data_IF_818545959750
#
_entry.id   IF_818545959750
#
_cell.length_a   1.000
_cell.length_b   1.000
_cell.length_c   1.000
_cell.angle_alpha   90.00
_cell.angle_beta   90.00
_cell.angle_gamma   90.00
#
_symmetry.space_group_name_H-M   'P 1'
#
loop_
_entity.id
_entity.type
_entity.pdbx_description
1 polymer ?
#
# COMPACT_ATOMS: atom_id res chain seq x y z
N UNK A 1 17.09 21.65 47.94
CA UNK A 1 17.91 21.83 47.47
C UNK A 1 17.34 20.50 46.08
N UNK A 2 17.36 20.88 45.32
CA UNK A 2 16.10 19.70 44.30
C UNK A 2 17.36 19.37 42.60
N UNK A 3 17.56 18.38 43.14
CA UNK A 3 18.47 17.63 42.19
C UNK A 3 17.40 16.93 41.08
N UNK A 4 17.53 17.77 39.82
CA UNK A 4 16.82 17.27 38.78
C UNK A 4 18.02 16.77 37.68
N UNK A 5 17.46 15.45 37.64
CA UNK A 5 18.10 14.59 37.44
C UNK A 5 17.10 14.43 35.56
N UNK A 6 17.86 14.96 35.00
CA UNK A 6 17.69 14.94 33.54
C UNK A 6 18.37 13.87 32.87
N UNK A 7 17.88 12.55 33.13
CA UNK A 7 18.35 11.40 32.26
C UNK A 7 18.22 11.68 30.58
N UNK A 8 18.90 12.24 30.17
CA UNK A 8 19.55 12.37 28.44
C UNK A 8 18.94 11.10 28.12
N UNK A 9 17.68 10.02 27.76
CA UNK A 9 17.51 9.48 26.68
C UNK A 9 18.17 9.87 25.77
N UNK A 10 19.57 9.59 25.30
CA UNK A 10 19.74 9.33 24.36
C UNK A 10 19.01 8.75 23.23
N UNK A 11 18.88 9.71 22.50
CA UNK A 11 17.35 9.39 21.30
C UNK A 11 18.34 9.05 20.23
N UNK A 12 18.17 7.34 20.54
CA UNK A 12 18.43 6.83 19.13
C UNK A 12 17.13 6.91 18.57
N UNK A 13 17.58 7.78 17.63
CA UNK A 13 16.46 8.12 16.20
C UNK A 13 16.42 6.92 15.63
N UNK A 14 15.56 5.98 15.76
CA UNK A 14 15.67 4.94 15.01
C UNK A 14 15.57 4.96 13.67
N UNK A 15 16.61 4.93 12.97
CA UNK A 15 16.50 5.92 11.04
C UNK A 15 15.69 4.54 10.57
N UNK A 16 14.03 5.17 10.72
CA UNK A 16 13.22 4.30 9.44
C UNK A 16 13.79 4.25 8.33
N UNK A 17 13.80 2.91 7.63
CA UNK A 17 14.13 2.49 6.49
C UNK A 17 12.80 2.55 5.13
N UNK A 18 13.00 3.04 3.84
CA UNK A 18 12.06 2.82 3.15
C UNK A 18 11.28 1.27 3.09
N UNK A 19 10.29 0.97 3.49
CA UNK A 19 10.15 -0.99 3.18
C UNK A 19 10.77 -1.37 1.82
N UNK A 20 10.70 -0.22 0.85
CA UNK A 20 10.30 -1.00 -0.44
C UNK A 20 11.76 -0.66 -1.30
N UNK A 21 12.31 0.13 -1.24
CA UNK A 21 13.83 1.13 -2.05
C UNK A 21 14.86 0.93 -0.44
N UNK A 22 14.70 0.77 1.04
CA UNK A 22 15.57 0.53 1.78
C UNK A 22 16.37 1.80 2.13
N UNK A 23 15.88 2.95 1.57
CA UNK A 23 16.46 4.41 1.80
C UNK A 23 16.41 4.61 3.00
N UNK A 24 17.27 5.38 4.00
CA UNK A 24 16.84 5.96 5.11
C UNK A 24 16.40 7.25 4.84
N UNK A 25 15.63 6.93 6.01
CA UNK A 25 14.31 8.35 6.55
C UNK A 25 14.93 9.00 7.69
N UNK A 26 15.59 9.93 7.06
CA UNK A 26 16.00 11.02 8.43
C UNK A 26 15.28 11.80 8.56
N UNK A 27 14.16 12.26 8.54
CA UNK A 27 12.79 13.41 8.80
C UNK A 27 11.78 12.18 9.13
N UNK A 28 10.87 12.74 9.87
CA UNK A 28 9.72 12.29 10.57
C UNK A 28 8.40 12.56 9.08
N UNK A 29 8.74 13.90 8.66
CA UNK A 29 8.06 14.43 7.32
C UNK A 29 8.32 13.56 6.22
N UNK A 30 9.21 12.56 6.07
CA UNK A 30 9.36 11.77 4.95
C UNK A 30 8.88 10.47 5.28
N UNK A 31 8.32 9.74 6.35
CA UNK A 31 8.31 8.52 6.82
C UNK A 31 6.02 8.32 6.62
N UNK A 32 5.93 8.31 5.39
CA UNK A 32 4.35 7.96 5.29
C UNK A 32 4.32 6.61 4.75
N UNK A 33 3.25 6.21 5.81
CA UNK A 33 2.57 4.67 6.15
C UNK A 33 1.75 4.99 4.49
N UNK A 34 2.09 3.58 4.27
CA UNK A 34 1.17 2.75 2.75
C UNK A 34 0.85 1.51 3.06
N UNK A 35 -0.30 1.09 2.83
CA UNK A 35 -0.53 -0.54 2.49
C UNK A 35 0.41 -1.01 1.23
N UNK A 36 0.93 -2.17 2.01
CA UNK A 36 2.35 -2.58 0.99
C UNK A 36 1.64 -4.11 0.99
N UNK A 37 2.36 -4.52 -0.38
CA UNK A 37 2.35 -6.08 0.38
C UNK A 37 3.77 -6.54 0.58
N UNK A 38 3.59 -7.22 1.39
CA UNK A 38 3.82 -7.76 2.46
C UNK A 38 4.54 -9.38 2.35
N UNK A 39 3.81 -9.89 1.60
CA UNK A 39 4.11 -11.71 1.20
C UNK A 39 2.88 -11.63 0.38
N UNK A 40 3.66 -12.87 -0.64
CA UNK A 40 2.34 -14.32 -0.97
C UNK A 40 2.47 -15.19 -0.87
N UNK A 41 1.35 -15.92 -1.25
CA UNK A 41 1.80 -17.49 -0.55
C UNK A 41 1.07 -17.81 -2.25
N UNK A 42 1.96 -18.62 -2.73
CA UNK A 42 1.55 -19.25 -3.83
C UNK A 42 0.97 -20.82 -3.93
N UNK A 43 -0.69 -21.21 -3.86
CA UNK A 43 -0.43 -22.77 -4.08
C UNK A 43 -0.38 -23.33 -5.43
N UNK A 44 0.55 -24.30 -5.58
CA UNK A 44 0.89 -24.52 -6.68
C UNK A 44 0.00 -26.36 -6.55
N UNK A 45 -0.41 -26.53 -7.69
CA UNK A 45 -1.04 -28.08 -8.46
C UNK A 45 0.29 -28.69 -8.57
N UNK A 46 -0.03 -29.93 -7.83
CA UNK A 46 1.07 -30.90 -7.66
C UNK A 46 1.31 -31.45 -8.92
N UNK A 47 0.55 -31.79 -9.52
CA UNK A 47 0.47 -32.59 -10.65
C UNK A 47 1.40 -32.04 -11.92
N UNK A 48 0.58 -30.49 -11.88
CA UNK A 48 1.09 -29.62 -13.10
C UNK A 48 2.51 -28.83 -13.09
N UNK A 49 2.38 -28.64 -11.50
CA UNK A 49 3.24 -27.53 -11.35
C UNK A 49 3.26 -25.98 -11.27
N UNK A 50 1.42 -25.91 -12.14
CA UNK A 50 1.15 -24.47 -12.41
C UNK A 50 0.53 -24.13 -11.24
N UNK A 51 0.33 -22.66 -11.17
CA UNK A 51 0.22 -21.97 -9.65
C UNK A 51 -1.35 -22.14 -9.88
N UNK A 52 -2.20 -21.85 -8.91
CA UNK A 52 -3.39 -22.42 -8.77
C UNK A 52 -4.31 -21.26 -8.34
N UNK A 53 -3.41 -21.06 -7.31
CA UNK A 53 -4.34 -19.90 -6.38
C UNK A 53 -2.59 -19.03 -5.87
N UNK A 54 -3.32 -17.70 -6.16
CA UNK A 54 -1.93 -16.69 -5.14
C UNK A 54 -2.75 -15.81 -4.26
N UNK A 55 -2.38 -15.93 -3.01
CA UNK A 55 -2.97 -15.14 -1.99
C UNK A 55 -1.93 -14.47 -1.42
N UNK A 56 -2.15 -13.07 -1.68
CA UNK A 56 -1.74 -11.74 -1.45
C UNK A 56 -1.89 -11.33 -0.43
N UNK A 57 -1.04 -10.41 1.04
CA UNK A 57 -0.71 -10.40 1.97
C UNK A 57 -0.40 -8.92 1.93
N UNK A 58 -0.97 -8.10 2.46
CA UNK A 58 -1.22 -6.65 3.01
C UNK A 58 -0.96 -5.97 4.18
N UNK A 59 -0.32 -5.05 4.24
CA UNK A 59 -0.05 -4.55 5.62
C UNK A 59 1.02 -3.03 5.67
N UNK A 60 0.31 -2.36 6.56
CA UNK A 60 0.71 -0.92 6.52
C UNK A 60 2.02 -1.12 6.82
N UNK A 61 3.20 -0.17 6.18
CA UNK A 61 4.25 -0.31 6.07
C UNK A 61 5.40 1.37 5.94
N UNK A 62 6.14 1.70 6.50
CA UNK A 62 7.04 3.17 6.54
C UNK A 62 7.45 3.02 4.74
N UNK A 63 6.75 3.94 4.01
CA UNK A 63 7.33 4.28 2.92
C UNK A 63 8.23 6.08 2.68
N UNK A 64 8.97 5.90 1.36
CA UNK A 64 9.71 7.11 1.18
C UNK A 64 9.02 8.23 -0.08
N UNK A 65 8.69 9.24 -0.10
CA UNK A 65 7.69 9.77 -0.52
C UNK A 65 7.96 9.73 -1.90
N UNK A 66 8.65 9.23 -2.80
CA UNK A 66 8.53 8.54 -4.17
C UNK A 66 8.06 7.63 -4.23
N UNK A 67 8.33 6.42 -3.50
CA UNK A 67 7.11 5.35 -3.48
C UNK A 67 6.40 5.49 -2.85
N UNK A 68 5.39 6.31 -2.02
CA UNK A 68 4.25 6.19 -1.99
C UNK A 68 3.40 7.07 -3.02
N UNK A 69 4.31 8.07 -3.51
CA UNK A 69 3.34 8.71 -4.70
C UNK A 69 3.36 7.04 -6.11
N UNK A 70 4.35 6.49 -6.15
CA UNK A 70 4.03 5.25 -6.74
C UNK A 70 2.49 4.26 -6.56
N UNK A 71 2.60 4.08 -5.38
CA UNK A 71 1.78 3.48 -4.53
C UNK A 71 0.56 4.38 -5.09
N UNK A 72 0.18 5.40 -4.67
CA UNK A 72 -0.90 6.08 -4.59
C UNK A 72 -1.61 6.32 -6.35
N UNK A 73 -0.32 6.61 -7.19
CA UNK A 73 -1.16 6.95 -8.63
C UNK A 73 -1.01 5.34 -9.18
N UNK A 74 -1.00 3.82 -8.79
CA UNK A 74 -1.78 2.94 -9.29
C UNK A 74 -2.98 3.13 -8.28
N UNK A 75 -3.18 2.99 -7.05
CA UNK A 75 -4.32 2.94 -6.81
C UNK A 75 -5.49 3.97 -7.06
N UNK A 76 -5.11 4.74 -7.62
CA UNK A 76 -5.92 6.00 -8.42
C UNK A 76 -6.12 5.32 -9.52
N UNK A 77 -5.48 5.20 -10.20
CA UNK A 77 -6.03 3.75 -11.52
C UNK A 77 -7.01 3.15 -11.47
N UNK A 78 -6.47 2.31 -10.19
CA UNK A 78 -7.73 1.09 -10.44
C UNK A 78 -8.65 1.44 -10.03
N UNK A 79 -8.65 2.39 -9.19
CA UNK A 79 -10.45 3.25 -8.94
C UNK A 79 -10.78 3.71 -9.95
N UNK A 80 -9.97 4.74 -10.78
CA UNK A 80 -10.68 5.17 -11.88
C UNK A 80 -11.23 4.25 -13.07
N UNK A 81 -10.67 2.88 -12.88
CA UNK A 81 -10.60 1.54 -13.81
C UNK A 81 -12.64 1.58 -13.13
N UNK A 82 -12.39 1.00 -12.02
CA UNK A 82 -13.91 0.81 -11.64
C UNK A 82 -15.04 1.94 -11.82
N UNK A 83 -14.93 3.04 -11.47
CA UNK A 83 -16.07 4.13 -11.89
C UNK A 83 -16.19 4.74 -13.19
N UNK A 84 -15.29 3.87 -14.26
CA UNK A 84 -15.51 3.93 -15.50
C UNK A 84 -16.69 2.40 -15.89
N UNK A 85 -15.95 1.45 -15.36
CA UNK A 85 -17.33 0.84 -15.48
C UNK A 85 -18.66 0.71 -14.79
N UNK A 86 -18.75 0.99 -13.49
CA UNK A 86 -19.52 1.55 -13.06
C UNK A 86 -20.84 2.45 -13.57
N UNK A 87 -20.04 3.41 -14.21
CA UNK A 87 -20.55 4.36 -14.86
C UNK A 87 -21.15 3.72 -16.29
N UNK A 88 -20.48 3.20 -16.83
CA UNK A 88 -20.66 2.26 -18.13
C UNK A 88 -21.92 1.01 -18.01
N UNK A 89 -21.57 0.61 -16.47
CA UNK A 89 -22.85 -0.38 -16.76
C UNK A 89 -24.18 0.33 -16.07
N UNK A 90 -24.09 1.51 -15.51
CA UNK A 90 -25.48 2.43 -15.21
C UNK A 90 -25.77 2.72 -16.86
N UNK A 91 -24.87 3.51 -17.53
CA UNK A 91 -25.86 3.99 -18.86
C UNK A 91 -26.52 2.73 -19.55
N UNK A 92 -25.72 1.32 -19.57
CA UNK A 92 -26.54 0.37 -20.29
C UNK A 92 -27.93 -0.27 -19.32
N UNK A 93 -27.94 -0.06 -18.13
CA UNK A 93 -29.12 -0.36 -17.29
C UNK A 93 -30.12 0.56 -17.68
N UNK A 94 -29.82 1.64 -17.96
CA UNK A 94 -30.89 2.93 -18.32
C UNK A 94 -31.14 2.51 -19.60
N UNK A 95 -30.40 2.45 -20.36
CA UNK A 95 -30.99 2.73 -21.63
C UNK A 95 -32.06 1.27 -22.20
N UNK A 96 -31.35 0.25 -21.54
CA UNK A 96 -32.51 -0.97 -21.32
C UNK A 96 -33.78 -0.98 -20.93
N UNK A 97 -33.84 -0.14 -19.55
CA UNK A 97 -34.91 0.58 -19.67
C UNK A 97 -35.98 1.48 -20.06
N UNK A 98 -35.52 2.10 -20.75
CA UNK A 98 -36.16 2.84 -21.92
C UNK A 98 -36.74 2.40 -22.85
N UNK A 99 -35.64 1.07 -23.60
CA UNK A 99 -36.11 0.65 -24.31
C UNK A 99 -37.14 -0.56 -24.43
N UNK A 100 -37.38 -0.80 -23.26
CA UNK A 100 -38.41 -1.82 -23.10
C UNK A 100 -39.81 -0.98 -22.41
#
# INVERSE_FOLDING_TARGET
>A
MGFSDQIDLGKTECMANCYICGRPLNESRTRLRRNVKTGEWVRRDYRTGKPMSVQKRFGTRIVCQGCAKWIDARDLRSARWQWIQLGLALVVVGFLLIAT
#
